data_IF_136992033781
#
_entry.id   IF_136992033781
#
_cell.length_a   1.000
_cell.length_b   1.000
_cell.length_c   1.000
_cell.angle_alpha   90.00
_cell.angle_beta   90.00
_cell.angle_gamma   90.00
#
_symmetry.space_group_name_H-M   'P 1'
#
loop_
_entity.id
_entity.type
_entity.pdbx_description
1 polymer ?
#
# COMPACT_ATOMS: atom_id res chain seq x y z
N UNK A 1 7.07 -0.13 -1.86
CA UNK A 1 5.66 0.27 -2.50
C UNK A 1 5.59 1.79 -1.76
N UNK A 2 4.61 2.86 -2.41
CA UNK A 2 3.55 3.85 -2.07
C UNK A 2 3.14 3.74 -3.17
N UNK A 3 2.12 4.26 -2.33
CA UNK A 3 0.61 4.80 -2.74
C UNK A 3 -0.59 5.38 -1.73
N UNK A 4 -1.34 5.86 -2.03
CA UNK A 4 -2.37 6.28 -1.20
C UNK A 4 -3.03 5.59 -0.01
N UNK A 5 -3.36 6.25 0.80
CA UNK A 5 -4.35 5.04 1.66
C UNK A 5 -5.78 4.95 1.60
N UNK A 6 -6.45 4.15 2.80
CA UNK A 6 -7.92 4.51 2.42
C UNK A 6 -8.00 6.07 2.47
N UNK A 7 -9.24 6.27 1.87
CA UNK A 7 -9.42 7.79 2.04
C UNK A 7 -11.21 7.70 1.43
N UNK A 8 -11.97 8.87 1.53
CA UNK A 8 -13.62 8.68 1.56
C UNK A 8 -13.77 9.72 0.19
N UNK A 9 -13.00 10.00 -0.42
CA UNK A 9 -12.54 11.21 -1.22
C UNK A 9 -13.38 10.79 -2.28
N UNK A 10 -14.72 10.76 -2.37
CA UNK A 10 -15.39 10.32 -3.98
C UNK A 10 -15.45 10.87 -4.88
N UNK A 11 -14.76 12.36 -5.33
CA UNK A 11 -14.90 12.80 -6.13
C UNK A 11 -13.45 12.58 -7.43
N UNK A 12 -12.92 12.02 -6.56
CA UNK A 12 -11.59 11.63 -7.11
C UNK A 12 -12.06 9.91 -8.14
N UNK A 13 -12.92 9.49 -7.87
CA UNK A 13 -13.44 8.67 -8.61
C UNK A 13 -14.11 9.19 -9.69
N UNK A 14 -14.76 9.89 -10.05
CA UNK A 14 -14.86 10.20 -11.37
C UNK A 14 -14.30 11.43 -12.22
N UNK A 15 -13.07 12.33 -11.32
CA UNK A 15 -12.33 12.85 -11.81
C UNK A 15 -10.94 12.64 -12.23
N UNK A 16 -10.60 11.47 -11.77
CA UNK A 16 -9.19 10.17 -12.24
C UNK A 16 -9.57 9.26 -12.15
N UNK A 17 -10.70 8.43 -12.94
CA UNK A 17 -11.14 7.33 -12.86
C UNK A 17 -10.66 6.32 -11.88
N UNK A 18 -10.38 7.03 -10.82
CA UNK A 18 -9.70 5.71 -9.34
C UNK A 18 -10.73 5.25 -8.82
N UNK A 19 -10.24 3.41 -9.60
CA UNK A 19 -11.61 2.42 -9.58
C UNK A 19 -11.65 1.76 -7.60
N UNK A 20 -10.62 2.16 -7.02
CA UNK A 20 -10.22 1.83 -5.72
C UNK A 20 -9.41 2.99 -4.92
N UNK A 21 -10.09 3.57 -3.64
CA UNK A 21 -9.79 4.75 -3.02
C UNK A 21 -8.47 4.74 -2.27
N UNK A 22 -7.36 3.99 -2.73
CA UNK A 22 -6.56 3.60 -1.64
C UNK A 22 -6.16 2.28 -1.10
N UNK A 23 -5.63 1.57 -0.42
CA UNK A 23 -5.06 0.46 0.17
C UNK A 23 -4.72 0.23 1.39
N UNK A 24 -5.16 -0.14 2.40
CA UNK A 24 -4.76 -0.38 3.48
C UNK A 24 -3.62 -0.80 4.25
N UNK A 25 -3.06 -1.32 5.18
CA UNK A 25 -1.68 -2.15 5.40
C UNK A 25 -2.07 -3.38 4.95
N UNK A 26 -3.39 -4.00 5.50
CA UNK A 26 -3.82 -5.34 5.15
C UNK A 26 -3.73 -5.84 4.60
N UNK A 27 -4.11 -5.25 3.14
CA UNK A 27 -4.17 -6.02 1.77
C UNK A 27 -2.88 -5.77 1.08
N UNK A 28 -2.11 -4.67 1.41
CA UNK A 28 -0.84 -4.74 1.23
C UNK A 28 0.11 -5.72 1.67
N UNK A 29 0.16 -5.63 2.59
CA UNK A 29 0.64 -7.38 3.15
C UNK A 29 0.07 -8.40 2.98
N UNK A 30 -0.76 -8.93 2.61
CA UNK A 30 -1.06 -9.85 1.95
C UNK A 30 -0.77 -10.14 0.61
N UNK A 31 -0.80 -8.82 0.01
CA UNK A 31 -0.31 -8.91 -1.55
C UNK A 31 1.52 -8.85 -1.39
N UNK A 32 2.30 -8.28 -0.44
CA UNK A 32 3.16 -9.04 -0.29
C UNK A 32 3.90 -10.29 0.12
N UNK A 33 2.96 -10.59 0.90
CA UNK A 33 3.36 -12.13 1.40
C UNK A 33 2.70 -13.00 -0.21
N UNK A 34 1.56 -12.65 -0.96
CA UNK A 34 1.32 -13.69 -1.82
C UNK A 34 2.30 -13.54 -3.09
N UNK A 35 3.33 -12.15 -3.51
CA UNK A 35 4.35 -12.18 -3.87
C UNK A 35 5.60 -12.76 -3.37
N UNK A 36 5.66 -13.62 -2.35
CA UNK A 36 7.19 -14.47 -2.00
C UNK A 36 7.93 -13.45 -0.79
N UNK A 37 7.42 -11.81 -0.99
CA UNK A 37 8.19 -11.25 0.15
C UNK A 37 7.81 -11.35 1.54
N UNK A 38 9.34 -10.48 2.33
CA UNK A 38 8.86 -10.73 3.79
C UNK A 38 8.53 -8.96 4.07
N UNK A 39 6.77 -8.95 4.10
CA UNK A 39 6.60 -7.44 5.02
C UNK A 39 7.51 -6.88 6.01
N UNK A 40 7.31 -5.57 5.75
CA UNK A 40 7.85 -4.61 7.09
C UNK A 40 6.88 -3.97 7.28
N UNK A 41 7.52 -3.33 8.80
CA UNK A 41 6.45 -1.94 8.76
C UNK A 41 6.23 -0.96 8.01
N UNK A 42 5.11 -0.33 7.69
CA UNK A 42 4.19 0.51 7.12
C UNK A 42 4.75 2.06 7.89
N UNK A 43 5.08 2.66 7.04
CA UNK A 43 4.88 4.51 7.44
C UNK A 43 3.70 5.24 6.62
N UNK A 44 3.05 6.10 7.46
CA UNK A 44 2.28 6.84 6.68
C UNK A 44 2.61 8.48 6.90
N UNK A 45 2.86 8.78 5.74
CA UNK A 45 3.07 10.43 5.06
C UNK A 45 1.88 11.00 5.32
N UNK A 46 2.00 11.98 6.28
CA UNK A 46 0.52 12.68 6.45
C UNK A 46 1.06 14.26 5.58
N UNK A 47 -0.24 15.17 4.83
CA UNK A 47 0.39 16.09 4.59
C UNK A 47 -0.62 17.21 5.14
N UNK A 48 -0.17 18.05 6.05
CA UNK A 48 -1.09 18.94 6.55
C UNK A 48 -2.35 20.06 6.00
N UNK A 49 -2.78 19.87 4.77
CA UNK A 49 -3.80 20.72 4.09
C UNK A 49 -4.42 19.90 3.76
N UNK A 50 -4.48 18.56 3.38
CA UNK A 50 -5.33 17.50 2.81
C UNK A 50 -5.74 16.22 3.62
N UNK A 51 -6.67 15.71 3.83
CA UNK A 51 -6.93 14.11 4.22
C UNK A 51 -6.23 13.34 3.89
N UNK A 52 -5.97 13.49 2.31
CA UNK A 52 -5.10 12.38 1.53
C UNK A 52 -3.82 11.96 1.73
N UNK A 53 -3.02 10.95 2.46
CA UNK A 53 -2.46 10.17 2.69
C UNK A 53 -1.72 9.52 2.19
N UNK A 54 0.02 9.45 1.97
CA UNK A 54 0.35 8.19 1.47
C UNK A 54 0.92 7.71 2.28
N UNK A 55 0.76 6.13 2.33
CA UNK A 55 0.90 5.05 2.64
C UNK A 55 2.65 4.10 1.73
N UNK A 56 2.80 4.23 2.71
CA UNK A 56 5.03 3.70 2.46
C UNK A 56 4.96 2.31 3.16
N UNK A 57 5.33 1.20 2.43
CA UNK A 57 4.95 -0.09 2.46
C UNK A 57 6.59 -0.93 2.35
N UNK A 58 7.17 -1.45 2.88
CA UNK A 58 8.86 -1.69 2.90
C UNK A 58 8.32 -3.50 2.49
N UNK A 59 9.06 -4.11 1.86
CA UNK A 59 9.72 -5.54 1.91
C UNK A 59 10.71 -6.19 1.38
N UNK A 60 11.21 -7.00 2.64
CA UNK A 60 12.68 -7.68 1.89
C UNK A 60 12.02 -9.16 1.23
N UNK A 61 13.27 -8.84 0.80
CA UNK A 61 13.14 -10.70 -0.48
C UNK A 61 13.34 -11.68 0.59
N UNK A 62 12.61 -12.42 0.34
CA UNK A 62 12.57 -14.10 0.65
C UNK A 62 13.70 -14.94 0.58
N UNK A 63 14.73 -15.27 1.60
CA UNK A 63 15.73 -16.07 1.00
C UNK A 63 15.20 -17.86 -0.20
N UNK A 64 15.58 -17.45 -1.15
CA UNK A 64 15.23 -18.62 -1.68
C UNK A 64 15.67 -19.62 -1.30
N UNK A 65 14.69 -20.95 -0.49
CA UNK A 65 15.04 -21.95 -0.30
C UNK A 65 15.62 -22.85 -1.89
N UNK A 66 16.98 -22.96 -1.81
CA UNK A 66 17.71 -23.77 -2.80
C UNK A 66 16.86 -25.00 -2.24
N UNK A 67 15.62 -25.39 -3.51
CA UNK A 67 15.34 -26.71 -3.31
C UNK A 67 16.44 -27.84 -3.65
N UNK A 68 16.66 -28.79 -2.84
CA UNK A 68 17.98 -30.26 -2.75
C UNK A 68 17.47 -31.18 -4.19
#
# INVERSE_FOLDING_TARGET
>A
IADFGPHEMESLRDEHAHRRLGFDDQEMHAMLLAAGLAPKDADTLNAKDTLLTVAMWQADKTKRSKQL
#
